data_IF_207049895709
#
_entry.id   IF_207049895709
#
_cell.length_a   1.000
_cell.length_b   1.000
_cell.length_c   1.000
_cell.angle_alpha   90.00
_cell.angle_beta   90.00
_cell.angle_gamma   90.00
#
_symmetry.space_group_name_H-M   'P 1'
#
loop_
_entity.id
_entity.type
_entity.pdbx_description
1 polymer ?
#
# COMPACT_ATOMS: atom_id res chain seq x y z
N UNK A 1 2.27 -3.50 5.90
CA UNK A 1 3.61 -2.67 6.24
C UNK A 1 3.36 -1.44 4.96
N UNK A 2 3.67 0.00 4.85
CA UNK A 2 3.72 1.08 4.07
C UNK A 2 5.15 0.90 3.87
N UNK A 3 5.29 0.77 2.41
CA UNK A 3 6.30 0.87 1.47
C UNK A 3 6.50 2.50 0.62
N UNK A 4 7.91 3.30 1.07
CA UNK A 4 8.93 4.27 0.29
C UNK A 4 9.43 3.34 -1.09
N UNK A 5 8.03 3.53 -1.84
CA UNK A 5 8.94 2.92 -3.47
C UNK A 5 9.50 4.02 -4.30
N UNK A 6 9.74 5.23 -3.88
CA UNK A 6 10.66 6.34 -4.25
C UNK A 6 11.96 6.65 -3.72
N UNK A 7 11.96 6.40 -2.55
CA UNK A 7 13.18 5.83 -1.97
C UNK A 7 14.39 5.41 -2.52
N UNK A 8 15.75 6.02 -2.96
CA UNK A 8 16.88 5.31 -3.32
C UNK A 8 17.83 5.77 -2.37
N UNK A 9 19.33 5.49 -2.70
CA UNK A 9 20.52 4.92 -1.62
C UNK A 9 20.43 4.63 -0.31
N UNK A 10 20.23 5.92 0.76
CA UNK A 10 20.71 5.16 2.18
C UNK A 10 19.06 4.74 2.54
N UNK A 11 18.46 5.42 1.95
CA UNK A 11 16.90 5.20 2.27
C UNK A 11 16.01 4.24 1.20
N UNK A 12 16.61 3.76 0.30
CA UNK A 12 16.23 2.26 0.42
C UNK A 12 15.57 1.29 0.86
N UNK A 13 14.32 0.56 0.47
CA UNK A 13 13.84 -0.80 1.13
C UNK A 13 13.21 0.44 2.29
N UNK A 14 12.80 1.80 2.79
CA UNK A 14 12.16 2.53 3.41
C UNK A 14 10.88 1.68 3.72
N UNK A 15 10.55 1.37 5.13
CA UNK A 15 9.24 0.95 5.00
C UNK A 15 8.63 1.09 6.64
N UNK A 16 7.04 0.81 7.08
CA UNK A 16 6.54 1.22 8.33
C UNK A 16 5.88 0.13 8.29
N UNK A 17 6.47 -0.73 9.42
CA UNK A 17 5.59 -1.99 9.96
C UNK A 17 4.54 -2.33 10.66
N UNK A 18 3.29 -2.46 10.27
CA UNK A 18 2.44 -2.57 11.20
C UNK A 18 2.11 -3.89 11.50
N UNK A 19 1.99 -4.52 12.37
CA UNK A 19 1.60 -5.76 13.38
C UNK A 19 -0.25 -5.41 13.92
N UNK A 20 -0.83 -6.44 14.16
CA UNK A 20 -2.03 -5.81 14.61
C UNK A 20 -2.39 -7.48 14.86
N UNK A 21 -3.51 -8.17 16.15
CA UNK A 21 -4.14 -8.61 16.48
C UNK A 21 -5.81 -8.41 17.18
N UNK A 22 -6.36 -8.97 17.12
CA UNK A 22 -7.95 -8.65 17.51
C UNK A 22 -7.66 -9.07 19.02
N UNK A 23 -8.47 -7.99 19.70
CA UNK A 23 -8.17 -7.75 21.25
C UNK A 23 -9.33 -8.66 21.78
N UNK A 24 -8.90 -9.54 22.77
CA UNK A 24 -10.05 -10.39 23.92
C UNK A 24 -10.55 -8.92 24.87
N UNK A 25 -11.35 -8.77 24.87
CA UNK A 25 -12.49 -8.15 26.11
C UNK A 25 -11.55 -8.22 27.41
N UNK A 26 -10.75 -8.99 27.61
CA UNK A 26 -10.11 -9.16 29.13
C UNK A 26 -9.52 -8.28 29.04
N UNK A 27 -8.59 -7.81 27.87
CA UNK A 27 -7.14 -7.20 27.57
C UNK A 27 -7.58 -5.39 27.40
N UNK A 28 -8.69 -5.11 27.40
CA UNK A 28 -10.00 -3.41 27.34
C UNK A 28 -9.61 -3.09 28.80
N UNK A 29 -9.36 -2.09 28.74
CA UNK A 29 -9.63 -1.44 29.69
C UNK A 29 -11.40 -0.96 29.53
N UNK A 30 -12.12 -0.25 31.28
CA UNK A 30 -13.23 -0.44 30.84
C UNK A 30 -14.07 0.85 30.01
N UNK A 31 -12.77 1.62 29.73
CA UNK A 31 -13.29 2.79 28.98
C UNK A 31 -13.41 2.57 27.22
N UNK A 32 -12.57 1.74 27.15
CA UNK A 32 -12.42 1.46 25.39
C UNK A 32 -13.12 0.12 25.79
N UNK A 33 -13.73 -0.19 26.32
CA UNK A 33 -14.82 -1.43 26.51
C UNK A 33 -16.21 -0.98 25.78
N UNK A 34 -16.52 0.20 26.53
CA UNK A 34 -17.64 1.22 26.15
C UNK A 34 -17.37 1.42 25.29
N UNK A 35 -16.30 2.32 24.64
CA UNK A 35 -15.89 2.90 23.30
C UNK A 35 -16.35 1.61 21.90
N UNK A 36 -15.85 0.37 22.35
CA UNK A 36 -15.49 -0.61 21.64
C UNK A 36 -16.94 -1.05 21.04
N UNK A 37 -18.05 -0.93 22.28
CA UNK A 37 -19.26 -0.84 21.81
C UNK A 37 -20.65 -0.05 21.66
N UNK A 38 -19.69 1.05 21.54
CA UNK A 38 -20.57 2.55 20.64
C UNK A 38 -20.01 2.32 19.27
N UNK A 39 -21.31 2.47 18.41
CA UNK A 39 -21.17 2.14 16.71
C UNK A 39 -19.98 3.77 16.24
N UNK A 40 -19.05 2.79 15.89
CA UNK A 40 -18.01 3.46 15.63
C UNK A 40 -18.40 4.26 13.83
N UNK A 41 -18.33 5.54 14.28
CA UNK A 41 -18.23 6.48 13.11
C UNK A 41 -16.88 7.39 12.39
N UNK A 42 -16.68 6.76 11.16
CA UNK A 42 -15.20 7.25 10.88
C UNK A 42 -15.67 8.78 10.02
N UNK A 43 -14.95 9.94 11.00
CA UNK A 43 -14.35 11.44 10.07
C UNK A 43 -14.23 11.14 8.97
N UNK A 44 -15.21 11.36 7.80
CA UNK A 44 -14.81 11.50 6.35
C UNK A 44 -13.77 12.56 5.37
N UNK A 45 -13.06 12.54 4.92
CA UNK A 45 -12.51 14.16 4.05
C UNK A 45 -12.55 13.41 2.91
N UNK A 46 -13.16 14.73 2.26
CA UNK A 46 -13.30 14.67 0.60
C UNK A 46 -11.77 15.53 -0.29
N UNK A 47 -11.59 14.79 -1.20
CA UNK A 47 -10.87 15.59 -2.30
C UNK A 47 -12.13 16.51 -3.19
N UNK A 48 -12.02 17.76 -2.94
CA UNK A 48 -13.60 18.37 -3.26
C UNK A 48 -13.31 18.54 -4.62
N UNK A 49 -12.29 18.32 -5.64
CA UNK A 49 -12.20 18.38 -6.92
C UNK A 49 -10.44 18.00 -7.34
N UNK A 50 -10.77 17.60 -9.26
CA UNK A 50 -9.83 17.49 -9.43
C UNK A 50 -8.88 18.22 -9.94
N UNK A 51 -7.37 17.88 -9.15
CA UNK A 51 -6.22 18.66 -9.24
C UNK A 51 -6.25 18.70 -11.24
N UNK A 52 -5.90 19.88 -11.51
CA UNK A 52 -6.01 20.26 -13.15
C UNK A 52 -4.47 19.91 -13.41
N UNK A 53 -3.28 19.41 -12.85
CA UNK A 53 -2.16 18.78 -13.49
C UNK A 53 -1.81 17.93 -11.96
N UNK A 54 -0.80 16.75 -12.69
CA UNK A 54 -0.26 15.48 -12.02
C UNK A 54 0.52 16.43 -10.66
N UNK A 55 0.40 16.63 -9.04
CA UNK A 55 0.83 17.11 -8.52
C UNK A 55 1.92 15.86 -7.72
N UNK A 56 1.46 14.79 -8.20
CA UNK A 56 2.53 13.49 -8.49
C UNK A 56 3.66 13.59 -8.42
N UNK A 57 4.73 13.98 -8.36
CA UNK A 57 5.85 14.31 -8.88
C UNK A 57 7.06 13.76 -7.76
N UNK A 58 8.41 13.41 -8.53
CA UNK A 58 9.20 12.66 -7.54
C UNK A 58 9.20 13.64 -6.33
N UNK A 59 9.25 14.97 -6.48
CA UNK A 59 10.05 15.76 -5.32
C UNK A 59 8.65 15.27 -4.28
N UNK A 60 7.30 15.51 -4.70
CA UNK A 60 6.11 15.81 -3.82
C UNK A 60 5.90 14.37 -3.16
N UNK A 61 6.09 13.71 -3.46
CA UNK A 61 5.51 12.00 -3.00
C UNK A 61 7.01 12.04 -2.25
N UNK A 62 7.99 12.14 -2.72
CA UNK A 62 9.83 12.28 -1.56
C UNK A 62 9.31 13.18 0.18
N UNK A 63 9.10 14.32 -0.36
CA UNK A 63 8.80 15.38 0.47
C UNK A 63 7.20 14.62 1.75
N UNK A 64 6.36 14.45 0.84
CA UNK A 64 5.17 13.55 1.68
C UNK A 64 5.70 11.95 2.48
N UNK A 65 6.38 11.03 1.70
CA UNK A 65 6.96 10.10 2.23
C UNK A 65 8.11 10.59 3.26
N UNK A 66 8.75 11.43 3.57
CA UNK A 66 9.56 11.58 4.44
C UNK A 66 8.64 12.27 5.75
N UNK A 67 7.78 12.85 5.66
CA UNK A 67 7.13 13.31 6.55
C UNK A 67 6.50 12.55 7.43
N UNK A 68 5.47 11.43 6.55
CA UNK A 68 5.09 10.41 6.64
C UNK A 68 5.79 9.08 7.85
N UNK A 69 7.37 8.83 7.12
CA UNK A 69 8.20 8.45 7.62
C UNK A 69 8.45 8.88 8.92
N UNK A 70 8.75 10.56 8.70
CA UNK A 70 9.40 10.83 10.16
C UNK A 70 8.50 10.50 11.58
N UNK A 71 6.58 10.78 10.92
CA UNK A 71 6.15 10.75 12.05
C UNK A 71 5.80 9.48 12.35
N UNK A 72 6.07 8.50 12.25
CA UNK A 72 5.94 6.88 12.69
C UNK A 72 6.70 6.96 14.02
N UNK A 73 6.39 6.19 14.70
CA UNK A 73 6.83 5.39 16.32
C UNK A 73 6.44 4.26 16.34
N UNK A 74 7.25 4.08 17.09
CA UNK A 74 7.14 2.37 17.72
C UNK A 74 6.33 2.42 18.66
N UNK A 75 5.26 1.90 18.78
CA UNK A 75 4.26 2.08 19.93
C UNK A 75 3.49 0.90 19.83
N UNK A 76 2.54 0.10 20.70
CA UNK A 76 1.58 -0.71 21.08
C UNK A 76 0.04 0.67 21.08
N UNK A 77 -1.01 0.45 20.68
CA UNK A 77 -2.19 1.25 20.52
C UNK A 77 -3.22 0.20 20.53
N UNK A 78 -4.39 0.39 20.60
CA UNK A 78 -6.02 0.30 20.54
C UNK A 78 -6.40 1.05 19.58
N UNK A 79 -6.73 0.31 18.53
CA UNK A 79 -7.84 1.22 17.36
C UNK A 79 -8.86 0.18 16.61
N UNK A 80 -9.99 0.91 16.47
CA UNK A 80 -10.96 0.43 15.44
C UNK A 80 -10.22 -0.40 14.55
N UNK A 81 -10.53 -1.47 14.25
CA UNK A 81 -10.09 -2.60 12.83
C UNK A 81 -10.70 -1.92 11.79
N UNK A 82 -11.08 -0.75 11.22
CA UNK A 82 -11.47 -0.09 10.22
C UNK A 82 -10.25 0.42 9.83
N UNK A 83 -9.49 1.22 10.97
CA UNK A 83 -8.59 1.91 11.02
C UNK A 83 -6.88 0.75 10.42
N UNK A 84 -7.39 0.01 10.90
CA UNK A 84 -6.04 -0.85 10.64
C UNK A 84 -5.96 -1.56 9.29
N UNK A 85 -7.08 -1.99 9.00
CA UNK A 85 -7.54 -3.02 7.49
C UNK A 85 -7.99 -1.86 6.40
N UNK A 86 -8.62 -0.78 6.82
CA UNK A 86 -9.14 -0.18 5.95
C UNK A 86 -8.43 1.61 6.04
N UNK A 87 -7.50 1.99 6.04
CA UNK A 87 -6.21 3.15 6.73
C UNK A 87 -6.69 4.15 5.58
N UNK A 88 -7.60 4.07 4.53
CA UNK A 88 -7.44 5.05 3.45
C UNK A 88 -8.85 5.40 3.43
N UNK A 89 -9.97 4.41 4.00
CA UNK A 89 -11.59 4.74 3.31
C UNK A 89 -12.07 5.89 3.88
N UNK A 90 -11.58 6.59 5.09
CA UNK A 90 -11.67 8.16 5.48
C UNK A 90 -11.45 9.30 4.67
N UNK A 91 -11.00 9.09 3.38
CA UNK A 91 -10.67 10.09 2.26
C UNK A 91 -11.60 9.79 0.98
N UNK A 92 -12.82 10.32 0.46
CA UNK A 92 -13.56 10.17 -0.06
C UNK A 92 -12.57 10.85 -1.39
N UNK A 93 -13.38 10.43 -2.67
CA UNK A 93 -12.69 10.80 -4.02
C UNK A 93 -10.74 11.22 -3.50
N UNK A 94 -10.63 10.05 -3.28
CA UNK A 94 -8.74 10.24 -3.49
C UNK A 94 -8.55 10.13 -4.92
N UNK A 95 -9.03 9.28 -5.52
CA UNK A 95 -8.86 9.71 -7.23
C UNK A 95 -8.59 10.57 -7.61
N UNK A 96 -8.81 11.65 -7.01
CA UNK A 96 -8.41 13.82 -7.77
C UNK A 96 -7.44 13.92 -7.86
N UNK A 97 -6.50 13.34 -6.87
CA UNK A 97 -4.88 13.58 -6.86
C UNK A 97 -4.69 13.19 -7.94
N UNK A 98 -4.60 11.79 -8.68
CA UNK A 98 -3.99 11.71 -9.72
C UNK A 98 -4.51 12.44 -11.23
N UNK A 99 -5.57 13.66 -10.93
CA UNK A 99 -5.76 14.08 -12.08
C UNK A 99 -6.93 13.80 -13.03
N UNK A 100 -7.27 14.18 -14.53
CA UNK A 100 -7.70 14.03 -14.96
C UNK A 100 -7.33 12.27 -15.78
N UNK A 101 -5.59 11.91 -15.46
CA UNK A 101 -5.19 10.73 -16.61
C UNK A 101 -5.43 10.26 -15.67
N UNK A 102 -5.50 9.88 -14.49
CA UNK A 102 -6.35 8.54 -13.50
C UNK A 102 -4.58 8.01 -13.20
N UNK A 103 -5.20 6.43 -12.63
CA UNK A 103 -4.08 6.04 -11.87
C UNK A 103 -4.11 4.27 -12.25
N UNK A 104 -3.41 3.71 -12.40
CA UNK A 104 -3.04 2.37 -12.75
C UNK A 104 -2.83 1.52 -11.02
N UNK A 105 -3.65 0.49 -10.75
CA UNK A 105 -3.15 0.24 -9.22
C UNK A 105 -2.35 -1.09 -9.82
N UNK A 106 -1.01 -1.69 -9.54
CA UNK A 106 -0.71 -2.32 -9.96
C UNK A 106 -0.27 -3.70 -8.65
N UNK A 107 -0.69 -4.50 -8.93
CA UNK A 107 -0.94 -5.60 -7.61
C UNK A 107 -0.30 -7.36 -7.57
N UNK A 108 0.57 -6.99 -6.92
CA UNK A 108 1.37 -8.58 -7.65
C UNK A 108 1.00 -9.54 -5.96
N UNK A 109 1.12 -11.29 -6.04
CA UNK A 109 1.51 -11.94 -5.19
C UNK A 109 3.18 -12.92 -5.09
N UNK A 110 3.27 -12.90 -4.40
CA UNK A 110 5.04 -13.25 -4.82
C UNK A 110 4.95 -14.51 -3.61
N UNK A 111 5.14 -15.88 -4.03
CA UNK A 111 5.11 -16.99 -2.78
C UNK A 111 6.07 -16.69 -1.73
N UNK A 112 5.53 -17.37 -0.48
CA UNK A 112 6.73 -17.10 0.53
C UNK A 112 8.56 -16.98 -0.02
N UNK A 113 9.04 -18.06 -0.25
CA UNK A 113 10.18 -18.25 -1.18
C UNK A 113 10.59 -17.32 -1.79
N UNK A 114 10.47 -17.25 -3.05
CA UNK A 114 10.91 -16.31 -3.50
C UNK A 114 10.59 -14.36 -2.95
N UNK A 115 9.66 -14.60 -2.44
CA UNK A 115 9.36 -13.17 -1.69
C UNK A 115 10.41 -11.99 -1.81
N UNK A 116 11.63 -12.51 -0.61
CA UNK A 116 12.55 -11.50 -0.87
C UNK A 116 13.19 -10.63 -1.93
N UNK A 117 13.53 -12.11 -2.91
CA UNK A 117 14.14 -11.77 -4.17
C UNK A 117 13.33 -10.27 -5.29
N UNK A 118 12.30 -11.49 -5.43
CA UNK A 118 11.27 -10.57 -6.37
C UNK A 118 10.50 -9.12 -5.77
N UNK A 119 10.20 -8.87 -4.89
CA UNK A 119 10.01 -7.77 -4.42
C UNK A 119 11.18 -6.93 -4.09
N UNK A 120 12.49 -7.05 -4.21
CA UNK A 120 13.70 -6.52 -4.45
C UNK A 120 13.71 -5.54 -5.87
N UNK A 121 13.63 -6.83 -6.43
CA UNK A 121 13.83 -6.21 -8.07
C UNK A 121 12.68 -5.74 -8.66
N UNK A 122 11.54 -5.92 -8.08
CA UNK A 122 9.99 -5.26 -8.41
C UNK A 122 10.71 -3.57 -7.96
N UNK A 123 11.04 -3.22 -6.59
CA UNK A 123 11.34 -2.20 -6.36
C UNK A 123 12.36 -1.42 -6.19
N UNK A 124 13.42 -2.38 -6.69
CA UNK A 124 14.65 -1.52 -7.85
C UNK A 124 14.25 -1.14 -9.11
N UNK A 125 12.87 -1.80 -10.11
CA UNK A 125 12.30 -1.61 -11.06
C UNK A 125 11.76 -0.26 -11.61
N UNK A 126 10.98 -0.42 -10.13
CA UNK A 126 9.74 1.08 -10.11
C UNK A 126 10.81 1.90 -9.42
N UNK A 127 11.91 2.31 -8.32
CA UNK A 127 12.54 3.41 -7.91
C UNK A 127 13.85 3.53 -9.02
N UNK A 128 13.91 3.04 -10.22
CA UNK A 128 14.81 3.60 -11.60
C UNK A 128 13.79 3.96 -12.46
N UNK A 129 12.83 3.63 -12.47
CA UNK A 129 11.82 4.29 -13.54
C UNK A 129 11.56 5.71 -12.70
N UNK A 130 11.46 6.21 -11.88
CA UNK A 130 10.92 7.26 -11.21
C UNK A 130 9.70 7.30 -11.04
N UNK A 131 8.34 6.45 -11.23
CA UNK A 131 7.36 5.75 -11.50
C UNK A 131 7.07 5.72 -9.65
N UNK A 132 6.13 6.41 -9.30
CA UNK A 132 4.96 5.65 -8.33
C UNK A 132 4.31 6.79 -7.39
N UNK A 133 3.68 6.35 -6.27
CA UNK A 133 2.87 7.05 -5.20
C UNK A 133 3.21 6.80 -4.13
N UNK A 134 2.92 7.61 -3.40
CA UNK A 134 2.82 8.15 -1.43
C UNK A 134 2.21 6.54 -1.24
N UNK A 135 1.44 5.85 -2.09
CA UNK A 135 0.55 4.42 -1.62
C UNK A 135 1.44 3.25 -2.25
N UNK A 136 1.80 3.08 -1.22
CA UNK A 136 2.12 1.34 -1.32
C UNK A 136 2.59 0.63 -0.29
N UNK A 137 1.64 -0.71 -0.35
CA UNK A 137 1.39 -1.64 0.66
C UNK A 137 1.91 -2.74 0.73
N UNK A 138 3.09 -3.56 1.51
CA UNK A 138 3.50 -4.57 1.30
C UNK A 138 2.51 -5.61 2.36
N UNK A 139 1.84 -6.93 2.26
CA UNK A 139 1.18 -7.55 3.19
C UNK A 139 1.76 -8.99 3.44
N UNK A 140 2.05 -9.62 4.49
CA UNK A 140 1.79 -10.91 4.34
C UNK A 140 0.68 -11.72 4.01
N UNK A 141 0.84 -12.63 3.66
CA UNK A 141 -0.47 -13.52 3.12
C UNK A 141 -1.22 -14.99 3.27
N UNK A 142 -1.58 -15.57 4.11
CA UNK A 142 -1.85 -16.75 4.19
C UNK A 142 -2.63 -18.02 3.66
N UNK A 143 -2.34 -19.19 3.68
CA UNK A 143 -3.18 -20.30 2.89
C UNK A 143 -4.56 -19.46 2.88
N UNK A 144 -5.23 -19.96 1.59
CA UNK A 144 -6.40 -19.55 0.96
C UNK A 144 -6.37 -20.46 0.02
N UNK A 145 -7.74 -21.08 0.51
CA UNK A 145 -8.41 -22.24 -0.92
C UNK A 145 -9.60 -21.25 -1.94
N UNK A 146 -9.54 -21.04 -2.81
CA UNK A 146 -10.76 -20.51 -3.90
C UNK A 146 -10.85 -21.12 -5.40
N UNK A 147 -11.22 -21.00 -6.16
CA UNK A 147 -11.34 -21.64 -7.67
C UNK A 147 -10.65 -20.50 -8.15
N UNK A 148 -10.73 -18.69 -7.76
CA UNK A 148 -10.63 -17.54 -8.40
C UNK A 148 -9.76 -16.76 -7.37
N UNK A 149 -9.02 -17.84 -6.39
CA UNK A 149 -8.57 -16.41 -5.76
C UNK A 149 -6.53 -16.09 -6.16
N UNK A 150 -6.36 -14.50 -6.04
CA UNK A 150 -5.89 -14.24 -6.20
C UNK A 150 -4.91 -14.34 -5.36
N UNK A 151 -4.83 -14.20 -3.56
CA UNK A 151 -4.29 -14.41 -2.45
C UNK A 151 -3.80 -16.14 -2.23
N UNK A 152 -2.17 -16.16 -2.52
CA UNK A 152 -1.98 -17.28 -2.08
C UNK A 152 -0.64 -17.52 -0.85
N UNK A 153 -0.47 -18.25 0.27
CA UNK A 153 0.88 -18.04 1.22
C UNK A 153 2.14 -17.32 0.63
N UNK A 154 2.28 -15.70 0.86
CA UNK A 154 3.56 -14.82 0.21
C UNK A 154 3.18 -13.79 0.90
N UNK A 155 3.53 -13.09 -0.10
CA UNK A 155 3.54 -11.57 0.23
C UNK A 155 3.04 -10.63 -1.13
N UNK A 156 2.36 -9.83 -0.72
CA UNK A 156 1.53 -9.18 -1.76
C UNK A 156 1.56 -7.88 -1.45
N UNK A 157 1.99 -6.94 -2.82
CA UNK A 157 2.51 -5.48 -2.84
C UNK A 157 1.34 -5.19 -3.77
N UNK A 158 0.90 -3.81 -2.92
CA UNK A 158 0.29 -2.99 -4.08
C UNK A 158 0.55 -1.85 -4.03
N UNK A 159 1.09 -1.31 -5.16
CA UNK A 159 1.46 0.19 -5.61
C UNK A 159 0.74 0.77 -6.72
N UNK A 160 0.05 2.13 -6.04
CA UNK A 160 -0.50 2.84 -6.92
C UNK A 160 0.68 3.95 -8.43
N UNK A 161 -0.03 3.62 -9.36
CA UNK A 161 1.10 4.82 -10.44
C UNK A 161 -0.08 5.74 -11.34
N UNK A 162 0.24 7.25 -11.75
CA UNK A 162 -0.08 7.74 -12.33
C UNK A 162 0.19 7.36 -13.68
N UNK A 163 -1.22 7.50 -14.77
CA UNK A 163 -0.92 7.31 -15.82
C UNK A 163 -0.23 8.09 -16.50
N UNK A 164 0.96 7.59 -17.06
CA UNK A 164 1.89 8.43 -18.07
C UNK A 164 2.58 7.59 -18.98
N UNK A 165 3.30 8.23 -19.56
CA UNK A 165 3.99 7.27 -21.06
C UNK A 165 4.68 6.86 -20.38
N UNK A 166 5.35 5.21 -21.28
CA UNK A 166 5.93 4.19 -20.71
C UNK A 166 5.24 3.17 -19.28
N UNK A 167 4.08 4.12 -18.66
CA UNK A 167 3.90 3.28 -17.38
C UNK A 167 2.99 1.99 -18.16
N UNK A 168 2.48 1.46 -18.99
CA UNK A 168 2.30 -0.04 -19.84
C UNK A 168 3.40 -0.85 -19.48
N UNK A 169 4.76 -0.10 -20.33
CA UNK A 169 5.75 -1.09 -20.57
C UNK A 169 6.58 -1.19 -19.30
N UNK A 170 6.43 -0.31 -18.22
CA UNK A 170 6.66 -0.67 -17.07
C UNK A 170 5.65 -1.53 -16.23
N UNK A 171 4.98 -2.10 -16.18
CA UNK A 171 3.98 -2.46 -15.85
C UNK A 171 3.89 -4.53 -16.50
N UNK A 172 4.70 -4.69 -17.81
CA UNK A 172 4.91 -5.52 -18.79
C UNK A 172 6.24 -6.17 -17.49
N UNK A 173 7.40 -5.11 -17.94
CA UNK A 173 8.38 -5.62 -17.43
C UNK A 173 8.10 -6.30 -15.38
N UNK A 174 7.20 -5.34 -14.96
CA UNK A 174 6.86 -6.41 -13.71
C UNK A 174 6.49 -7.60 -13.51
N UNK A 175 5.72 -7.71 -14.60
CA UNK A 175 4.56 -9.22 -15.14
C UNK A 175 6.13 -10.09 -15.17
N UNK A 176 7.19 -9.99 -16.10
CA UNK A 176 8.03 -10.51 -16.18
C UNK A 176 8.64 -10.80 -15.15
N UNK A 177 8.57 -10.00 -13.92
CA UNK A 177 9.90 -10.47 -12.87
C UNK A 177 8.52 -11.17 -11.88
N UNK A 178 7.67 -10.67 -11.72
CA UNK A 178 6.52 -11.43 -10.66
C UNK A 178 6.24 -13.38 -11.06
N UNK A 179 5.85 -13.09 -12.68
CA UNK A 179 6.15 -14.86 -13.56
C UNK A 179 7.27 -15.70 -13.31
N UNK A 180 8.30 -15.15 -13.04
CA UNK A 180 10.08 -15.74 -13.34
C UNK A 180 10.05 -16.16 -11.57
N UNK A 181 9.39 -15.64 -10.71
CA UNK A 181 9.38 -16.23 -9.30
C UNK A 181 8.12 -16.77 -8.95
N UNK A 182 7.67 -17.15 -9.51
CA UNK A 182 5.71 -18.27 -9.54
C UNK A 182 4.89 -17.63 -9.02
N UNK A 183 5.10 -15.45 -9.17
CA UNK A 183 3.87 -14.76 -8.46
C UNK A 183 2.94 -14.62 -9.63
N UNK A 184 1.93 -13.93 -9.26
CA UNK A 184 0.58 -13.35 -10.11
C UNK A 184 0.09 -12.35 -9.96
N UNK A 185 -0.29 -11.58 -10.76
CA UNK A 185 -1.00 -10.24 -10.98
C UNK A 185 -2.18 -9.87 -10.52
N UNK A 186 -2.88 -9.53 -9.76
CA UNK A 186 -4.02 -8.59 -9.60
C UNK A 186 -5.13 -8.58 -10.96
N UNK A 187 -6.14 -9.06 -11.52
CA UNK A 187 -6.50 -8.85 -12.65
C UNK A 187 -7.53 -7.38 -12.75
N UNK A 188 -7.85 -6.71 -11.45
CA UNK A 188 -8.26 -5.38 -11.79
C UNK A 188 -7.00 -4.50 -12.11
N UNK A 189 -6.11 -3.72 -12.94
CA UNK A 189 -5.43 -3.20 -13.13
C UNK A 189 -5.99 -1.26 -13.64
#
# INVERSE_FOLDING_TARGET
AWMDIVASGSKYGRNILLLGNHSESAELTDKLRKKAAEKYVEKKISVPFEIPFTTLNKLSITLFNNAYYMKARSKTDFQHYDKYFYPLDFILNWNHIYSKSGLIQYQLNIPEEAGKDAVDKVLKKVVASGGGSFLAVLKKMGDQDGILSFPFKGYTLSMDFPVKKGIIEMCKELDAIVLDHGGRTYLTK
#
